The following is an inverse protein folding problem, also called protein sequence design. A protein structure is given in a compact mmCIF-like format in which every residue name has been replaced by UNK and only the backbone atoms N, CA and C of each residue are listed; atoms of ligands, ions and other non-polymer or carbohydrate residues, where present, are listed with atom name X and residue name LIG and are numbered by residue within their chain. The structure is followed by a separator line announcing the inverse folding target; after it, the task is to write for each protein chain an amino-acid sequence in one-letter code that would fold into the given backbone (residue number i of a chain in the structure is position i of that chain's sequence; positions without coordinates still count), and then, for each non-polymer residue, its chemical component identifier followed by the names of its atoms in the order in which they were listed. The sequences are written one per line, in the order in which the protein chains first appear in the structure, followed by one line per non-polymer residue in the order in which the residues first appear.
data_IF_054467616173
#
_entry.id   IF_054467616173
#
_cell.length_a   1.000
_cell.length_b   1.000
_cell.length_c   1.000
_cell.angle_alpha   90.00
_cell.angle_beta   90.00
_cell.angle_gamma   90.00
#
_symmetry.space_group_name_H-M   'P 1'
#
loop_
_entity.id
_entity.type
_entity.pdbx_description
1 polymer ?
#
# COMPACT_ATOMS: atom_id res chain seq x y z
N UNK A 1 20.64 -49.64 -11.85
CA UNK A 1 20.34 -48.77 -10.84
C UNK A 1 21.43 -47.55 -10.35
N UNK A 2 21.71 -46.48 -10.67
CA UNK A 2 22.92 -45.88 -10.54
C UNK A 2 22.30 -44.02 -10.07
N UNK A 3 22.85 -44.42 -9.00
CA UNK A 3 22.60 -42.89 -8.14
C UNK A 3 23.46 -42.11 -8.42
N UNK A 4 22.17 -40.83 -8.15
CA UNK A 4 22.88 -39.41 -8.68
C UNK A 4 23.36 -39.02 -7.32
N UNK A 5 24.89 -38.17 -7.19
CA UNK A 5 25.47 -37.34 -5.87
C UNK A 5 24.33 -36.22 -5.52
N UNK A 6 23.28 -36.60 -4.43
CA UNK A 6 23.09 -35.35 -3.52
C UNK A 6 24.20 -34.31 -3.16
N UNK A 7 24.19 -33.40 -3.51
CA UNK A 7 25.35 -31.94 -3.31
C UNK A 7 24.49 -31.10 -2.36
N UNK A 8 24.89 -31.39 -1.06
CA UNK A 8 24.43 -30.52 0.16
C UNK A 8 25.18 -29.79 0.28
N UNK A 9 24.36 -27.74 0.15
CA UNK A 9 25.72 -26.76 -0.07
C UNK A 9 26.34 -26.88 1.07
N UNK A 10 27.19 -26.41 1.66
CA UNK A 10 28.62 -26.09 2.83
C UNK A 10 27.10 -24.50 3.52
N UNK A 11 27.06 -24.80 4.63
CA UNK A 11 26.06 -23.68 5.80
C UNK A 11 27.27 -22.89 6.28
N UNK A 12 28.09 -22.10 6.06
CA UNK A 12 29.23 -20.64 6.49
C UNK A 12 28.46 -20.47 7.89
N UNK A 13 29.48 -20.28 8.87
CA UNK A 13 28.86 -19.74 10.42
C UNK A 13 28.44 -18.80 10.33
N UNK A 14 27.15 -18.83 10.78
CA UNK A 14 26.16 -17.42 10.75
C UNK A 14 26.67 -16.38 11.94
N UNK A 15 27.88 -15.94 12.24
CA UNK A 15 28.14 -15.51 13.29
C UNK A 15 28.05 -14.38 13.22
N UNK A 16 27.34 -13.35 12.04
CA UNK A 16 27.42 -11.61 12.39
C UNK A 16 25.49 -11.49 12.67
N UNK A 17 24.88 -11.11 13.17
CA UNK A 17 23.39 -10.83 13.59
C UNK A 17 23.68 -9.82 12.67
N UNK A 18 22.61 -9.89 11.76
CA UNK A 18 22.74 -8.86 10.55
C UNK A 18 21.69 -7.40 11.03
N UNK A 19 21.41 -6.72 10.90
CA UNK A 19 20.65 -5.32 11.24
C UNK A 19 19.28 -6.36 10.88
N UNK A 20 18.30 -6.39 11.62
CA UNK A 20 16.87 -6.72 11.00
C UNK A 20 16.27 -6.24 9.83
N UNK A 21 16.43 -6.98 8.77
CA UNK A 21 15.80 -6.50 7.63
C UNK A 21 14.44 -6.85 7.56
N UNK A 22 13.86 -5.28 7.08
CA UNK A 22 11.87 -5.69 6.92
C UNK A 22 11.86 -7.50 6.47
N UNK A 23 10.85 -8.00 7.42
CA UNK A 23 10.54 -9.51 7.01
C UNK A 23 9.58 -9.12 5.56
N UNK A 24 9.82 -9.92 5.13
CA UNK A 24 8.84 -9.86 3.48
C UNK A 24 7.49 -10.91 4.94
N UNK A 25 6.48 -10.58 4.60
CA UNK A 25 4.97 -11.15 4.38
C UNK A 25 4.10 -11.83 3.71
N UNK A 26 4.54 -13.31 3.83
CA UNK A 26 3.54 -13.91 2.85
C UNK A 26 2.17 -14.47 3.04
N UNK A 27 1.40 -14.39 4.53
CA UNK A 27 -0.48 -14.12 4.45
C UNK A 27 -1.11 -13.69 3.33
N UNK A 28 -1.67 -13.99 3.86
CA UNK A 28 -2.86 -13.37 2.49
C UNK A 28 -3.17 -11.92 1.97
N UNK A 29 -2.85 -10.95 1.50
CA UNK A 29 -2.55 -9.31 1.39
C UNK A 29 -4.03 -9.25 1.95
N UNK A 30 -5.30 -9.80 1.52
CA UNK A 30 -6.69 -9.96 1.61
C UNK A 30 -6.94 -9.70 2.88
N UNK A 31 -6.52 -10.28 3.75
CA UNK A 31 -6.48 -10.75 5.50
C UNK A 31 -6.17 -9.35 6.36
N UNK A 32 -5.61 -8.16 5.95
CA UNK A 32 -5.22 -7.06 6.35
C UNK A 32 -5.61 -6.53 5.30
N UNK A 33 -6.24 -4.99 6.52
CA UNK A 33 -7.04 -3.71 5.90
C UNK A 33 -5.94 -3.01 5.01
N UNK A 34 -5.80 -2.81 3.98
CA UNK A 34 -5.05 -1.87 3.25
C UNK A 34 -5.80 -0.23 3.68
N UNK A 35 -4.70 0.35 3.20
CA UNK A 35 -4.87 2.19 3.38
C UNK A 35 -6.02 2.65 2.29
N UNK A 36 -6.17 1.62 0.91
CA UNK A 36 -6.50 1.78 -0.12
C UNK A 36 -7.84 1.84 0.14
N UNK A 37 -8.26 0.61 1.15
CA UNK A 37 -9.99 0.04 1.73
C UNK A 37 -10.67 1.53 2.52
N UNK A 38 -9.49 2.23 2.81
CA UNK A 38 -10.00 3.51 3.55
C UNK A 38 -10.15 4.93 2.64
N UNK A 39 -11.23 5.59 2.68
CA UNK A 39 -11.53 6.97 2.42
C UNK A 39 -10.73 8.36 2.65
N UNK A 40 -9.53 7.53 3.35
CA UNK A 40 -8.33 8.33 4.06
C UNK A 40 -7.98 9.07 3.24
N UNK A 41 -7.95 11.04 3.10
CA UNK A 41 -7.78 11.50 2.11
C UNK A 41 -8.71 12.23 0.86
N UNK A 42 -9.92 11.73 0.99
CA UNK A 42 -11.28 11.68 -0.18
C UNK A 42 -11.81 12.15 0.59
N UNK A 43 -12.41 13.60 0.42
CA UNK A 43 -13.71 14.00 1.24
C UNK A 43 -13.15 14.49 2.61
N UNK A 44 -12.69 14.08 3.36
CA UNK A 44 -11.74 15.24 4.47
C UNK A 44 -12.00 16.67 4.59
N UNK A 45 -12.65 17.15 5.25
CA UNK A 45 -13.45 18.49 5.15
C UNK A 45 -12.03 19.51 5.54
N UNK A 46 -11.77 20.69 4.72
CA UNK A 46 -10.57 21.19 4.80
C UNK A 46 -11.01 21.76 7.08
N UNK A 47 -10.12 22.22 7.48
CA UNK A 47 -9.97 22.67 8.74
C UNK A 47 -10.93 23.84 8.60
N UNK A 48 -11.48 24.31 9.98
CA UNK A 48 -12.88 24.90 10.27
C UNK A 48 -12.18 26.54 9.71
N UNK A 49 -12.46 26.75 8.76
CA UNK A 49 -12.01 28.48 8.06
C UNK A 49 -12.34 27.97 6.64
N UNK A 50 -12.45 26.90 6.26
CA UNK A 50 -12.81 26.84 4.33
C UNK A 50 -14.45 26.33 4.22
N UNK A 51 -15.20 27.28 3.74
CA UNK A 51 -16.34 27.26 3.19
C UNK A 51 -16.64 25.80 2.10
N UNK A 52 -16.88 24.68 2.21
CA UNK A 52 -16.92 23.44 1.81
C UNK A 52 -17.89 23.08 1.19
N UNK A 53 -18.97 24.41 1.59
CA UNK A 53 -20.27 24.09 1.04
C UNK A 53 -20.20 25.03 -0.35
N UNK A 54 -19.17 26.06 -0.41
CA UNK A 54 -19.39 27.03 -1.47
C UNK A 54 -18.40 26.70 -2.55
N UNK A 55 -17.73 25.54 -1.84
CA UNK A 55 -16.94 24.35 -2.73
C UNK A 55 -17.64 23.43 -3.90
N UNK A 56 -18.10 22.83 -3.17
CA UNK A 56 -19.20 21.44 -3.05
C UNK A 56 -20.40 22.15 -4.69
N UNK A 57 -21.12 23.67 -4.09
CA UNK A 57 -22.00 24.60 -5.32
C UNK A 57 -21.17 25.02 -6.48
N UNK A 58 -19.81 25.34 -6.57
CA UNK A 58 -19.15 25.21 -7.59
C UNK A 58 -18.63 24.18 -8.26
N UNK A 59 -18.55 23.22 -8.01
CA UNK A 59 -18.21 21.94 -8.55
C UNK A 59 -19.21 21.32 -9.66
N UNK A 60 -20.65 21.98 -8.60
CA UNK A 60 -22.01 21.49 -9.04
C UNK A 60 -22.61 22.35 -10.67
N UNK A 61 -21.89 23.52 -10.57
CA UNK A 61 -22.34 24.59 -11.38
C UNK A 61 -21.70 24.67 -12.55
N UNK A 62 -20.46 24.67 -12.39
CA UNK A 62 -19.31 24.68 -13.50
C UNK A 62 -19.30 23.26 -14.05
N UNK A 63 -19.81 23.71 -15.25
CA UNK A 63 -20.22 22.57 -16.57
C UNK A 63 -18.27 22.51 -17.44
N UNK A 64 -18.25 20.93 -17.55
CA UNK A 64 -16.95 20.84 -17.79
C UNK A 64 -16.61 21.39 -19.35
N UNK A 65 -15.51 22.21 -19.67
CA UNK A 65 -15.23 22.22 -21.31
C UNK A 65 -15.71 21.22 -21.87
N UNK A 66 -16.34 21.18 -22.92
CA UNK A 66 -16.73 20.14 -24.01
C UNK A 66 -18.26 19.50 -23.16
N UNK A 67 -19.01 19.96 -23.28
CA UNK A 67 -20.57 19.59 -23.63
C UNK A 67 -20.52 20.33 -24.90
N UNK A 68 -20.73 19.01 -25.69
CA UNK A 68 -21.40 18.86 -26.66
C UNK A 68 -22.59 17.92 -27.29
#
# INVERSE_FOLDING_TARGET
MSATPTSTPDREPRDAKPEPKDALVFDDPLTTQSSDDTDLGWGERPRPGGDSAADLARFLDEKPPHHL
#
